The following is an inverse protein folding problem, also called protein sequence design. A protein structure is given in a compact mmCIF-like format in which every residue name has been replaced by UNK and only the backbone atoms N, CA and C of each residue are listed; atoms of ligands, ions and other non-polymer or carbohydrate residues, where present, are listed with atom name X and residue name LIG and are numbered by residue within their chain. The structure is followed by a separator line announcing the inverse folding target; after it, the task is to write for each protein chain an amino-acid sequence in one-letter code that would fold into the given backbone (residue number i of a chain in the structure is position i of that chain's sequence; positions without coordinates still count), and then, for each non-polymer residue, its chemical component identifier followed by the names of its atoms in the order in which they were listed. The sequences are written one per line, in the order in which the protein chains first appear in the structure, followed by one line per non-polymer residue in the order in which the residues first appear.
data_IF_841335536188
#
_entry.id   IF_841335536188
#
_cell.length_a   1.000
_cell.length_b   1.000
_cell.length_c   1.000
_cell.angle_alpha   90.00
_cell.angle_beta   90.00
_cell.angle_gamma   90.00
#
_symmetry.space_group_name_H-M   'P 1'
#
loop_
_entity.id
_entity.type
_entity.pdbx_description
1 polymer ?
#
# COMPACT_ATOMS: atom_id res chain seq x y z
N UNK A 1 21.50 -16.31 -31.10
CA UNK A 1 22.07 -16.19 -29.76
C UNK A 1 21.02 -14.86 -28.82
N UNK A 2 19.87 -15.26 -28.71
CA UNK A 2 19.73 -14.35 -27.92
C UNK A 2 20.05 -13.99 -27.01
N UNK A 3 20.43 -12.92 -26.55
CA UNK A 3 20.98 -12.29 -24.96
C UNK A 3 19.47 -12.17 -24.76
N UNK A 4 19.21 -13.18 -23.16
CA UNK A 4 18.20 -13.39 -22.04
C UNK A 4 18.74 -11.25 -21.51
N UNK A 5 18.30 -10.74 -21.99
CA UNK A 5 17.88 -9.13 -21.23
C UNK A 5 17.11 -9.65 -20.27
N UNK A 6 18.08 -10.06 -18.38
CA UNK A 6 17.30 -10.03 -17.75
C UNK A 6 17.12 -8.85 -16.95
N UNK A 7 15.62 -8.24 -16.64
CA UNK A 7 15.44 -6.86 -16.48
C UNK A 7 16.29 -6.92 -15.14
N UNK A 8 16.74 -5.35 -14.94
CA UNK A 8 17.21 -5.19 -13.79
C UNK A 8 16.08 -5.58 -12.40
N UNK A 9 16.90 -6.23 -11.46
CA UNK A 9 15.77 -5.79 -9.79
C UNK A 9 15.27 -4.30 -9.77
N UNK A 10 13.70 -4.39 -9.43
CA UNK A 10 13.25 -3.35 -9.33
C UNK A 10 13.73 -2.63 -8.05
N UNK A 11 13.62 -1.64 -7.70
CA UNK A 11 14.00 -0.87 -6.17
C UNK A 11 12.94 -0.47 -5.48
N UNK A 12 12.98 -0.98 -4.08
CA UNK A 12 11.80 -0.05 -3.29
C UNK A 12 10.81 1.00 -4.05
N UNK A 13 11.85 1.98 -4.45
CA UNK A 13 11.13 2.92 -4.87
C UNK A 13 10.13 2.95 -6.48
N UNK A 14 10.65 2.03 -7.10
CA UNK A 14 10.47 1.21 -8.64
C UNK A 14 8.83 0.74 -8.33
N UNK A 15 8.97 0.28 -7.17
CA UNK A 15 7.74 -1.15 -6.79
C UNK A 15 6.62 0.15 -6.34
N UNK A 16 7.22 0.49 -5.35
CA UNK A 16 5.81 1.92 -5.09
C UNK A 16 5.49 2.62 -6.01
N UNK A 17 6.28 2.88 -7.18
CA UNK A 17 5.49 3.87 -8.14
C UNK A 17 4.67 2.93 -9.79
N UNK A 18 4.98 1.97 -9.50
CA UNK A 18 4.57 0.73 -10.53
C UNK A 18 3.04 0.18 -9.94
N UNK A 19 3.12 0.01 -8.14
CA UNK A 19 1.97 0.29 -7.51
C UNK A 19 0.50 1.29 -7.58
N UNK A 20 1.65 2.05 -7.65
CA UNK A 20 0.80 3.66 -8.00
C UNK A 20 0.08 3.72 -8.90
N UNK A 21 0.93 3.75 -10.12
CA UNK A 21 0.17 3.81 -11.46
C UNK A 21 -0.71 2.79 -11.92
N UNK A 22 -0.45 1.16 -10.93
CA UNK A 22 -1.91 0.45 -11.49
C UNK A 22 -3.26 0.92 -10.67
N UNK A 23 -3.09 1.55 -9.42
CA UNK A 23 -3.93 2.03 -8.58
C UNK A 23 -4.48 3.28 -8.97
N UNK A 24 -4.01 4.12 -9.90
CA UNK A 24 -4.55 5.39 -10.64
C UNK A 24 -5.14 4.49 -11.73
N UNK A 25 -4.82 3.66 -12.35
CA UNK A 25 -5.54 2.77 -12.75
C UNK A 25 -7.31 2.40 -12.88
N UNK A 26 -6.60 1.54 -11.78
CA UNK A 26 -7.69 1.00 -11.02
C UNK A 26 -8.82 1.48 -10.32
N UNK A 27 -8.56 3.10 -9.72
CA UNK A 27 -9.65 3.90 -9.48
C UNK A 27 -10.20 4.32 -10.73
N UNK A 28 -9.62 4.62 -11.56
CA UNK A 28 -10.22 5.16 -12.63
C UNK A 28 -11.22 4.09 -13.66
N UNK A 29 -11.55 2.82 -13.04
CA UNK A 29 -11.92 2.17 -13.78
C UNK A 29 -13.25 1.92 -12.46
N UNK A 30 -14.77 1.60 -13.42
CA UNK A 30 -15.61 1.08 -12.41
C UNK A 30 -15.31 -0.49 -12.39
N UNK A 31 -16.18 -0.63 -11.18
CA UNK A 31 -15.94 -2.58 -10.74
C UNK A 31 -16.32 -3.55 -11.90
N UNK A 32 -17.30 -3.17 -12.64
CA UNK A 32 -17.93 -3.65 -13.79
C UNK A 32 -17.12 -3.10 -15.28
N UNK A 33 -15.87 -2.82 -15.13
CA UNK A 33 -14.72 -2.68 -16.37
C UNK A 33 -14.86 -4.19 -16.96
N UNK A 34 -15.21 -3.48 -18.51
CA UNK A 34 -14.75 -4.92 -19.39
C UNK A 34 -13.59 -4.63 -20.19
N UNK A 35 -12.49 -3.97 -19.26
CA UNK A 35 -11.25 -3.82 -20.27
C UNK A 35 -10.45 -5.06 -20.24
N UNK A 36 -10.16 -5.91 -21.49
CA UNK A 36 -9.26 -7.22 -21.41
C UNK A 36 -8.50 -7.17 -20.52
N UNK A 37 -7.81 -6.21 -20.48
CA UNK A 37 -6.20 -5.98 -19.66
C UNK A 37 -6.28 -6.00 -18.32
N UNK A 38 -7.39 -6.00 -17.55
CA UNK A 38 -8.35 -5.70 -16.16
C UNK A 38 -7.59 -6.87 -15.36
N UNK A 39 -7.71 -7.70 -15.87
CA UNK A 39 -7.19 -9.12 -15.00
C UNK A 39 -5.92 -8.91 -14.78
N UNK A 40 -5.32 -9.05 -15.87
CA UNK A 40 -3.58 -9.20 -15.87
C UNK A 40 -3.26 -8.01 -15.06
N UNK A 41 -3.58 -6.86 -14.67
CA UNK A 41 -3.32 -5.08 -14.49
C UNK A 41 -3.37 -5.90 -12.43
N UNK A 42 -4.43 -6.53 -12.48
CA UNK A 42 -4.59 -6.98 -10.87
C UNK A 42 -4.20 -7.87 -10.17
N UNK A 43 -3.53 -8.96 -11.16
CA UNK A 43 -2.57 -9.86 -10.60
C UNK A 43 -1.43 -8.87 -10.29
N UNK A 44 -0.67 -8.29 -11.75
CA UNK A 44 0.45 -7.71 -11.30
C UNK A 44 0.21 -5.99 -10.24
N UNK A 45 -0.63 -6.22 -9.90
CA UNK A 45 -0.76 -5.04 -8.81
C UNK A 45 -0.91 -6.04 -7.18
N UNK A 46 -1.30 -7.18 -7.42
CA UNK A 46 -1.80 -8.43 -6.45
C UNK A 46 0.52 -8.58 -5.96
N UNK A 47 1.36 -8.81 -7.17
CA UNK A 47 2.50 -9.59 -7.19
C UNK A 47 3.16 -8.35 -6.48
N UNK A 48 3.13 -6.66 -6.80
CA UNK A 48 3.91 -5.48 -6.03
C UNK A 48 3.55 -5.48 -5.02
N UNK A 49 2.22 -5.75 -4.55
CA UNK A 49 2.11 -5.21 -3.30
C UNK A 49 2.75 -6.81 -2.10
N UNK A 50 2.85 -7.52 -2.85
CA UNK A 50 3.19 -8.60 -1.79
C UNK A 50 4.49 -8.90 -2.17
N UNK A 51 5.04 -8.16 -3.08
CA UNK A 51 6.88 -7.49 -2.81
C UNK A 51 6.73 -6.38 -1.82
N UNK A 52 5.99 -5.52 -1.57
CA UNK A 52 6.63 -3.94 -0.70
C UNK A 52 6.18 -5.06 0.70
N UNK A 53 5.41 -5.98 0.69
CA UNK A 53 4.92 -7.04 2.18
C UNK A 53 6.22 -7.59 2.23
N UNK A 54 7.33 -7.97 1.42
CA UNK A 54 8.40 -9.17 1.45
C UNK A 54 9.65 -7.77 2.48
N UNK A 55 9.72 -6.75 0.98
CA UNK A 55 10.67 -5.86 1.85
C UNK A 55 10.35 -5.56 3.03
N UNK A 56 9.18 -5.27 3.80
CA UNK A 56 8.89 -4.60 4.83
C UNK A 56 8.73 -5.85 6.09
N UNK A 57 8.76 -7.47 6.24
CA UNK A 57 8.28 -8.44 6.47
C UNK A 57 9.55 -9.16 6.45
N UNK A 58 10.62 -8.97 5.98
CA UNK A 58 11.80 -9.94 5.37
C UNK A 58 10.49 -11.36 4.46
N UNK A 59 11.48 -12.49 3.97
CA UNK A 59 10.98 -13.65 3.97
C UNK A 59 11.16 -14.88 4.91
N UNK A 60 11.42 -15.91 5.08
CA UNK A 60 11.95 -16.86 5.57
C UNK A 60 13.78 -17.14 5.41
N UNK A 61 13.92 -16.77 4.42
CA UNK A 61 15.84 -16.63 3.65
C UNK A 61 16.32 -15.50 4.68
N UNK A 62 15.48 -14.67 4.52
CA UNK A 62 16.06 -13.08 4.47
C UNK A 62 15.43 -11.85 5.53
N UNK A 63 16.13 -11.36 6.37
CA UNK A 63 14.97 -10.11 7.03
C UNK A 63 15.19 -9.11 6.36
N UNK A 64 13.90 -8.04 7.22
CA UNK A 64 13.77 -6.74 6.39
C UNK A 64 15.23 -6.00 6.22
N UNK A 65 15.74 -5.64 5.61
CA UNK A 65 16.51 -4.46 4.93
C UNK A 65 15.93 -3.07 5.72
N UNK A 66 16.81 -2.56 6.35
CA UNK A 66 16.41 -1.39 6.88
C UNK A 66 16.34 0.07 6.00
N UNK A 67 17.43 -0.17 5.20
CA UNK A 67 17.39 1.12 4.38
C UNK A 67 16.31 0.62 3.18
N UNK A 68 16.04 -0.30 2.62
CA UNK A 68 14.94 -0.80 1.92
C UNK A 68 13.51 -0.19 2.22
N UNK A 69 13.24 -0.65 3.30
CA UNK A 69 11.89 -0.46 3.90
C UNK A 69 11.82 1.04 4.46
N UNK A 70 12.65 2.00 4.41
CA UNK A 70 13.43 3.25 4.80
C UNK A 70 12.99 4.29 3.08
N UNK A 71 13.16 3.18 2.26
CA UNK A 71 13.17 3.95 0.60
C UNK A 71 11.17 4.22 0.25
N UNK A 72 10.71 2.80 0.73
CA UNK A 72 9.69 2.08 0.41
C UNK A 72 8.64 3.02 1.17
N UNK A 73 9.07 3.27 2.64
CA UNK A 73 8.16 4.38 3.41
C UNK A 73 8.14 5.46 2.65
N UNK A 74 9.44 5.94 2.51
CA UNK A 74 9.43 7.54 2.36
C UNK A 74 8.57 7.89 0.70
N UNK A 75 9.07 6.96 -0.50
CA UNK A 75 8.34 6.90 -1.90
C UNK A 75 6.84 6.67 -1.68
N UNK A 76 5.86 5.98 -0.59
CA UNK A 76 5.30 5.28 -0.20
C UNK A 76 3.84 6.47 0.09
N UNK A 77 4.30 7.51 0.97
CA UNK A 77 3.97 8.66 1.96
C UNK A 77 3.93 10.02 0.49
N UNK A 78 4.79 10.05 0.03
CA UNK A 78 5.26 11.27 -1.33
C UNK A 78 4.32 11.43 -1.83
N UNK A 79 3.76 10.19 -2.56
CA UNK A 79 2.89 10.87 -4.00
C UNK A 79 1.23 10.36 -3.25
N UNK A 80 1.10 10.17 -2.04
CA UNK A 80 -0.52 9.54 -1.93
C UNK A 80 -1.22 8.26 -1.98
N UNK A 81 0.57 7.38 -1.97
CA UNK A 81 -0.51 6.08 -2.55
C UNK A 81 -0.89 5.34 -1.50
N UNK A 82 -1.11 5.76 -0.33
CA UNK A 82 -1.77 5.64 0.78
C UNK A 82 -3.11 5.95 0.49
N UNK A 83 -3.54 7.09 0.05
CA UNK A 83 -4.94 7.24 -0.21
C UNK A 83 -5.48 6.46 -1.33
N UNK A 84 -4.88 6.41 -2.18
CA UNK A 84 -4.74 5.70 -3.10
C UNK A 84 -5.61 4.11 -3.53
N UNK A 85 -4.65 3.43 -2.16
CA UNK A 85 -4.38 2.29 -1.98
C UNK A 85 -6.26 2.10 -0.85
N UNK A 86 -6.13 2.98 -0.42
CA UNK A 86 -7.48 2.91 0.59
C UNK A 86 -8.86 2.55 -0.39
N UNK A 87 -8.78 3.86 -1.19
CA UNK A 87 -9.96 3.67 -2.07
C UNK A 87 -10.27 2.62 -2.70
N UNK A 88 -9.24 1.77 -3.42
CA UNK A 88 -9.09 0.87 -4.49
C UNK A 88 -9.48 -0.47 -3.68
N UNK A 89 -9.06 -0.58 -2.49
CA UNK A 89 -9.21 -1.83 -1.55
C UNK A 89 -10.07 -2.32 -1.74
N UNK A 90 -11.62 -2.03 -1.64
CA UNK A 90 -12.69 -2.98 -1.96
C UNK A 90 -12.66 -3.72 -3.46
N UNK A 91 -11.86 -2.87 -4.58
CA UNK A 91 -11.57 -3.54 -5.94
C UNK A 91 -10.81 -4.67 -5.31
N UNK A 92 -9.98 -4.96 -4.90
CA UNK A 92 -9.06 -5.79 -4.94
C UNK A 92 -9.47 -7.49 -4.54
N UNK A 93 -8.81 -8.22 -4.74
CA UNK A 93 -9.40 -9.42 -3.89
C UNK A 93 -9.07 -10.01 -2.64
N UNK A 94 -9.50 -11.21 -1.66
CA UNK A 94 -9.38 -10.78 -0.85
C UNK A 94 -8.09 -11.51 0.11
N UNK A 95 -6.84 -12.20 -0.79
CA UNK A 95 -5.62 -12.54 -0.44
C UNK A 95 -4.54 -10.92 -0.72
N UNK A 96 -4.89 -9.87 -1.66
CA UNK A 96 -4.26 -8.85 -2.35
C UNK A 96 -4.84 -7.82 -1.13
N UNK A 97 -5.99 -7.20 -0.74
CA UNK A 97 -6.38 -7.10 0.58
C UNK A 97 -5.53 -6.99 1.92
N UNK A 98 -5.31 -8.68 2.34
CA UNK A 98 -4.55 -8.71 3.01
C UNK A 98 -3.46 -8.40 3.65
N UNK A 99 -2.43 -8.39 2.45
CA UNK A 99 -1.29 -7.80 1.85
C UNK A 99 -0.64 -6.31 1.85
N UNK A 100 -2.01 -5.96 1.91
CA UNK A 100 -2.46 -4.28 1.38
C UNK A 100 -2.14 -4.29 2.83
N UNK A 101 -3.49 -4.57 4.03
CA UNK A 101 -3.29 -4.34 5.01
C UNK A 101 -1.86 -4.37 6.12
N UNK A 102 -1.46 -5.48 6.08
CA UNK A 102 -0.24 -5.63 6.25
C UNK A 102 1.12 -4.73 6.09
N UNK A 103 0.71 -4.41 4.84
CA UNK A 103 1.60 -3.08 3.74
C UNK A 103 1.48 -1.82 5.17
N UNK A 104 0.20 -1.27 4.75
CA UNK A 104 -0.12 -0.27 5.87
C UNK A 104 0.00 -0.06 7.01
N UNK A 105 -0.20 -1.05 7.51
CA UNK A 105 -0.16 -0.83 9.00
C UNK A 105 1.47 -1.04 9.62
N UNK A 106 2.26 -1.57 8.49
CA UNK A 106 3.84 -1.53 8.62
C UNK A 106 4.72 -0.60 8.50
N UNK A 107 3.95 0.40 7.52
CA UNK A 107 4.33 1.62 6.94
C UNK A 107 3.83 2.72 7.81
N UNK A 108 2.93 2.79 8.72
CA UNK A 108 2.40 3.63 9.45
C UNK A 108 3.25 3.47 10.67
N UNK A 109 4.00 2.35 11.34
CA UNK A 109 4.90 2.45 11.89
C UNK A 109 6.49 2.42 11.70
N UNK A 110 6.75 2.59 10.60
CA UNK A 110 8.22 3.06 10.02
C UNK A 110 8.46 4.04 10.69
N UNK A 111 10.24 4.12 10.93
CA UNK A 111 10.71 5.40 11.52
C UNK A 111 11.72 5.16 10.22
N UNK A 112 11.65 7.04 9.45
CA UNK A 112 12.11 7.13 8.55
C UNK A 112 13.29 8.22 9.06
N UNK A 113 14.61 8.37 8.99
CA UNK A 113 15.23 9.05 9.86
C UNK A 113 14.88 9.80 11.05
N UNK A 114 15.16 8.49 12.14
CA UNK A 114 14.29 8.79 13.14
C UNK A 114 12.69 9.77 13.26
N UNK A 115 12.14 9.64 12.25
CA UNK A 115 10.74 10.57 12.56
C UNK A 115 9.19 9.64 11.78
N UNK A 116 8.29 9.26 12.17
CA UNK A 116 6.89 9.03 11.68
C UNK A 116 6.63 9.42 11.02
N UNK A 117 6.57 9.45 9.28
CA UNK A 117 6.64 10.54 8.21
C UNK A 117 5.26 10.07 8.11
N UNK A 118 4.48 8.69 8.44
CA UNK A 118 3.32 8.37 8.27
C UNK A 118 1.88 9.68 9.47
N UNK A 119 2.60 9.36 10.58
CA UNK A 119 2.39 11.51 11.49
C UNK A 119 2.03 12.41 10.29
N UNK A 120 2.48 12.69 9.98
CA UNK A 120 2.90 14.27 9.03
C UNK A 120 2.25 14.12 7.90
N UNK A 121 1.87 12.99 7.01
CA UNK A 121 0.62 12.47 6.07
C UNK A 121 -0.27 12.56 6.81
N UNK A 122 -0.58 11.91 7.86
CA UNK A 122 -2.42 11.63 8.05
C UNK A 122 -2.71 13.14 8.72
N UNK A 123 -2.39 14.02 9.29
CA UNK A 123 -2.14 15.43 9.40
C UNK A 123 -2.59 16.22 8.56
N UNK A 124 -1.94 16.00 7.05
CA UNK A 124 -2.26 16.49 5.76
C UNK A 124 -3.52 16.06 5.19
N UNK A 125 -3.49 14.59 5.43
CA UNK A 125 -5.07 14.17 4.73
C UNK A 125 -6.02 13.33 5.93
N UNK A 126 -6.44 14.35 6.54
CA UNK A 126 -7.56 13.89 7.69
C UNK A 126 -8.38 13.13 7.52
N UNK A 127 -9.19 13.71 5.96
CA UNK A 127 -10.63 13.01 5.52
C UNK A 127 -10.18 11.60 5.03
N UNK A 128 -9.14 11.17 5.39
CA UNK A 128 -8.90 9.71 4.64
C UNK A 128 -9.46 8.96 6.51
N UNK A 129 -9.32 9.20 7.41
CA UNK A 129 -9.97 8.75 8.43
C UNK A 129 -11.60 8.58 8.49
N UNK A 130 -12.20 9.81 7.88
CA UNK A 130 -13.03 9.82 7.75
C UNK A 130 -13.91 8.41 6.50
N UNK A 131 -12.80 8.00 5.56
CA UNK A 131 -12.92 7.52 4.38
C UNK A 131 -12.78 6.14 5.26
N UNK A 132 -11.77 6.30 6.11
CA UNK A 132 -12.01 4.43 6.90
C UNK A 132 -12.93 4.36 7.83
N UNK A 133 -13.69 5.27 8.60
CA UNK A 133 -14.84 5.41 9.55
C UNK A 133 -16.54 4.53 8.40
N UNK A 134 -16.20 5.57 7.67
CA UNK A 134 -17.43 5.01 6.50
C UNK A 134 -17.07 3.45 6.01
N UNK A 135 -15.82 3.38 5.38
CA UNK A 135 -15.98 2.22 5.16
C UNK A 135 -16.13 0.58 6.20
N UNK A 136 -15.83 1.29 7.41
CA UNK A 136 -16.13 0.13 8.26
C UNK A 136 -17.76 -0.21 8.34
N UNK A 137 -19.03 0.70 7.95
CA UNK A 137 -20.11 0.04 7.70
C UNK A 137 -20.02 -1.03 6.60
N UNK A 138 -19.26 -1.38 5.61
CA UNK A 138 -18.77 -2.39 4.96
C UNK A 138 -18.43 -3.78 5.83
N UNK A 139 -19.55 -4.69 5.95
CA UNK A 139 -19.17 -6.34 6.50
C UNK A 139 -17.55 -6.44 5.76
N UNK A 140 -17.67 -6.74 4.58
CA UNK A 140 -16.29 -6.92 3.74
C UNK A 140 -14.58 -6.42 4.26
N UNK A 141 -15.06 -4.94 4.41
CA UNK A 141 -13.95 -4.43 4.44
C UNK A 141 -13.93 -3.69 5.93
N UNK A 142 -14.94 -3.93 6.72
CA UNK A 142 -14.37 -3.54 8.37
C UNK A 142 -13.11 -3.82 9.09
N UNK A 143 -12.74 -5.14 8.89
CA UNK A 143 -11.59 -5.75 9.61
C UNK A 143 -10.58 -5.45 8.55
N UNK A 144 -10.23 -4.78 7.87
CA UNK A 144 -9.52 -4.17 6.98
C UNK A 144 -8.97 -2.38 7.28
N UNK A 145 -10.14 -1.96 7.08
CA UNK A 145 -9.94 -0.32 7.30
C UNK A 145 -10.14 -0.34 9.01
N UNK A 146 -10.62 -1.14 10.02
CA UNK A 146 -9.86 -0.78 11.24
C UNK A 146 -8.79 -1.09 11.56
N UNK A 147 -8.24 -2.06 10.90
CA UNK A 147 -7.22 -2.72 11.58
C UNK A 147 -5.99 -1.24 10.95
N UNK A 148 -5.86 -0.36 10.11
CA UNK A 148 -5.29 0.59 9.51
C UNK A 148 -6.19 1.70 10.27
N UNK A 149 -6.85 1.86 11.03
CA UNK A 149 -7.50 2.62 11.11
C UNK A 149 -7.14 2.84 12.81
N UNK A 150 -6.90 1.75 13.80
CA UNK A 150 -6.42 1.63 14.69
C UNK A 150 -4.62 1.80 15.06
N UNK A 151 -4.12 1.71 13.70
CA UNK A 151 -2.88 2.63 13.64
C UNK A 151 -2.70 3.66 13.47
N UNK A 152 -3.84 4.05 12.83
CA UNK A 152 -3.63 5.93 12.68
C UNK A 152 -3.47 6.18 14.31
N UNK A 153 -4.51 5.96 15.09
CA UNK A 153 -5.10 6.55 16.07
C UNK A 153 -3.93 6.53 17.28
N UNK A 154 -2.97 5.39 16.56
CA UNK A 154 -1.76 5.36 18.13
C UNK A 154 -1.03 6.05 17.83
N UNK A 155 -0.78 7.08 16.81
CA UNK A 155 -0.09 8.80 16.51
C UNK A 155 -1.13 9.63 16.75
N UNK A 156 -0.77 10.00 18.28
CA UNK A 156 -1.49 11.22 19.40
C UNK A 156 -1.57 12.63 18.84
N UNK A 157 -1.14 12.40 17.70
CA UNK A 157 -1.50 13.97 16.59
C UNK A 157 -2.73 13.50 15.96
N UNK A 158 -2.78 12.11 15.55
CA UNK A 158 -4.39 12.12 15.30
C UNK A 158 -5.48 11.78 15.99
N UNK A 159 -5.12 11.57 16.86
CA UNK A 159 -6.27 11.03 18.00
C UNK A 159 -7.09 12.28 18.45
N UNK A 160 -6.94 13.51 18.27
CA UNK A 160 -7.01 14.98 18.54
C UNK A 160 -8.04 14.99 17.95
#
# INVERSE_FOLDING_TARGET
MKALFKSKPKTPVDIVRQTRDLLVYVEGQGFDSKDPKREEKMVELGKLIREMKWILYGSSEAEPVHEACSQLTQEFFRENTLRLLIVCLPKLNLETRKDATQVVANLQRQQVQSKLIACDYLEKNIDLMDTLIVGYEDMEMSLHYGTMLRECIRHQSVAR
#
